data_IF_276370267494
#
_entry.id   IF_276370267494
#
_cell.length_a   1.000
_cell.length_b   1.000
_cell.length_c   1.000
_cell.angle_alpha   90.00
_cell.angle_beta   90.00
_cell.angle_gamma   90.00
#
_symmetry.space_group_name_H-M   'P 1'
#
loop_
_entity.id
_entity.type
_entity.pdbx_description
1 polymer ?
#
# COMPACT_ATOMS: atom_id res chain seq x y z
N UNK A 1 31.11 -48.95 59.88
CA UNK A 1 30.58 -47.23 60.17
C UNK A 1 31.23 -46.16 59.01
N UNK A 2 30.57 -45.39 58.18
CA UNK A 2 30.21 -44.26 57.46
C UNK A 2 30.62 -44.65 56.25
N UNK A 3 29.25 -44.80 55.36
CA UNK A 3 29.46 -44.58 53.88
C UNK A 3 29.47 -42.96 53.71
N UNK A 4 29.66 -42.31 52.72
CA UNK A 4 29.59 -40.86 52.28
C UNK A 4 28.44 -41.24 51.18
N UNK A 5 27.86 -40.20 51.78
CA UNK A 5 26.51 -40.47 50.37
C UNK A 5 26.98 -38.92 49.56
N UNK A 6 27.05 -39.05 48.16
CA UNK A 6 27.55 -37.87 47.05
C UNK A 6 26.30 -37.81 47.06
N UNK A 7 25.78 -36.55 47.20
CA UNK A 7 24.12 -35.49 46.13
C UNK A 7 25.14 -35.40 45.28
N UNK A 8 24.43 -35.46 43.98
CA UNK A 8 24.43 -35.10 42.46
C UNK A 8 23.07 -34.21 42.15
N UNK A 9 23.65 -32.67 41.99
CA UNK A 9 22.47 -32.07 41.82
C UNK A 9 22.31 -32.17 40.81
N UNK A 10 21.12 -32.49 39.48
CA UNK A 10 21.02 -32.16 38.52
C UNK A 10 20.78 -30.94 38.45
N UNK A 11 21.67 -29.91 37.50
CA UNK A 11 21.60 -29.01 37.29
C UNK A 11 20.68 -29.17 36.15
N UNK A 12 19.59 -27.98 36.14
CA UNK A 12 18.01 -27.95 35.02
C UNK A 12 19.08 -26.66 34.41
N UNK A 13 19.64 -27.45 33.23
CA UNK A 13 20.04 -26.30 32.43
C UNK A 13 18.23 -25.74 31.83
N UNK A 14 17.57 -24.58 32.47
CA UNK A 14 16.50 -23.91 31.93
C UNK A 14 17.53 -23.20 30.26
N UNK A 15 17.61 -23.71 28.67
CA UNK A 15 17.76 -23.41 28.07
C UNK A 15 16.70 -22.19 28.08
N UNK A 16 16.62 -20.97 28.46
CA UNK A 16 15.66 -20.17 27.38
C UNK A 16 15.94 -20.04 26.43
N UNK A 17 14.86 -20.94 25.39
CA UNK A 17 15.08 -20.51 24.41
C UNK A 17 14.35 -19.22 23.95
N UNK A 18 15.37 -17.87 23.56
CA UNK A 18 15.13 -17.07 23.19
C UNK A 18 15.06 -17.31 21.71
N UNK A 19 13.45 -18.10 21.18
CA UNK A 19 12.94 -18.26 20.13
C UNK A 19 12.93 -17.00 19.39
N UNK A 20 13.07 -16.42 18.61
CA UNK A 20 12.77 -15.64 17.59
C UNK A 20 11.31 -15.45 17.76
N UNK A 21 10.59 -13.95 18.31
CA UNK A 21 9.05 -14.18 18.14
C UNK A 21 9.08 -13.89 17.19
N UNK A 22 7.74 -14.80 16.73
CA UNK A 22 6.83 -15.11 15.53
C UNK A 22 6.93 -14.04 14.73
N UNK A 23 6.97 -14.16 13.20
CA UNK A 23 6.80 -12.26 12.34
C UNK A 23 4.97 -12.42 12.78
N UNK A 24 4.89 -11.29 13.21
CA UNK A 24 3.56 -10.93 13.25
C UNK A 24 2.90 -9.70 12.52
N UNK A 25 1.33 -9.77 11.63
CA UNK A 25 1.43 -8.46 11.01
C UNK A 25 1.62 -7.02 11.65
N UNK A 26 1.95 -7.22 13.22
CA UNK A 26 2.14 -5.92 13.80
C UNK A 26 0.84 -5.32 14.73
N UNK A 27 0.69 -4.55 15.56
CA UNK A 27 -0.39 -4.36 16.54
C UNK A 27 -1.22 -3.04 15.93
N UNK A 28 -0.42 -1.72 15.21
CA UNK A 28 -0.64 -1.17 15.09
C UNK A 28 -1.31 -1.14 13.16
N UNK A 29 -2.95 -0.33 13.09
CA UNK A 29 -2.97 -0.53 11.35
C UNK A 29 -1.85 -0.20 10.55
N UNK A 30 -1.25 0.87 11.10
CA UNK A 30 0.33 1.45 10.24
C UNK A 30 1.22 0.33 10.31
N UNK A 31 1.55 -0.71 10.89
CA UNK A 31 2.29 -1.69 11.65
C UNK A 31 1.69 -2.72 10.31
N UNK A 32 0.70 -3.04 10.28
CA UNK A 32 -0.50 -4.25 9.66
C UNK A 32 0.11 -3.81 7.78
N UNK A 33 -0.30 -2.28 7.81
CA UNK A 33 -0.66 -1.92 6.17
C UNK A 33 1.15 -1.76 5.36
N UNK A 34 2.09 -1.47 6.62
CA UNK A 34 3.26 -1.88 6.19
C UNK A 34 3.65 -2.67 6.23
N UNK A 35 3.53 -3.69 7.17
CA UNK A 35 4.16 -5.44 7.06
C UNK A 35 3.75 -6.13 5.67
N UNK A 36 2.48 -5.68 5.41
CA UNK A 36 1.59 -6.26 4.04
C UNK A 36 2.06 -5.67 3.05
N UNK A 37 2.76 -4.64 2.97
CA UNK A 37 3.37 -3.78 1.70
C UNK A 37 4.68 -4.48 1.39
N UNK A 38 5.47 -4.63 2.64
CA UNK A 38 6.90 -5.25 3.10
C UNK A 38 6.38 -6.49 1.69
N UNK A 39 5.23 -7.91 2.26
CA UNK A 39 5.46 -9.22 1.80
C UNK A 39 4.81 -8.97 0.65
N UNK A 40 3.95 -7.82 0.26
CA UNK A 40 3.94 -8.11 -1.41
C UNK A 40 4.88 -7.73 -2.44
N UNK A 41 5.94 -7.02 -2.19
CA UNK A 41 7.19 -6.68 -2.83
C UNK A 41 7.85 -7.73 -1.97
N UNK A 42 8.43 -8.34 -1.20
CA UNK A 42 8.73 -9.62 -1.03
C UNK A 42 8.00 -10.84 -1.75
N UNK A 43 7.17 -10.91 -2.08
CA UNK A 43 6.58 -11.72 -3.04
C UNK A 43 6.72 -11.51 -4.43
N UNK A 44 6.41 -10.45 -5.08
CA UNK A 44 6.63 -9.50 -6.36
C UNK A 44 8.60 -10.29 -6.34
N UNK A 45 9.20 -10.34 -5.67
CA UNK A 45 10.58 -10.66 -5.93
C UNK A 45 10.95 -11.59 -6.17
N UNK A 46 9.97 -12.85 -5.59
CA UNK A 46 10.05 -14.65 -5.96
C UNK A 46 10.03 -15.09 -7.44
N UNK A 47 9.52 -14.09 -7.90
CA UNK A 47 8.69 -14.17 -9.54
C UNK A 47 9.80 -13.44 -10.37
N UNK A 48 10.30 -12.78 -10.15
CA UNK A 48 11.45 -12.11 -10.83
C UNK A 48 12.71 -12.75 -10.70
N UNK A 49 12.90 -12.31 -12.22
CA UNK A 49 14.46 -12.75 -12.45
C UNK A 49 15.75 -12.44 -11.90
N UNK A 50 15.91 -11.31 -11.36
CA UNK A 50 16.87 -10.67 -10.98
C UNK A 50 16.14 -10.20 -9.50
N UNK A 51 16.51 -10.64 -8.38
CA UNK A 51 15.97 -10.44 -6.92
C UNK A 51 15.95 -8.68 -6.57
N UNK A 52 17.49 -8.64 -7.20
CA UNK A 52 17.79 -6.61 -7.32
C UNK A 52 17.46 -5.92 -8.14
N UNK A 53 16.72 -6.54 -9.45
CA UNK A 53 16.11 -5.64 -10.16
C UNK A 53 14.87 -4.85 -9.38
N UNK A 54 14.94 -3.66 -9.92
CA UNK A 54 14.16 -2.92 -8.96
C UNK A 54 12.42 -3.45 -9.67
N UNK A 55 11.51 -3.07 -8.92
CA UNK A 55 9.79 -3.89 -9.05
C UNK A 55 9.01 -3.39 -10.22
N UNK A 56 8.73 -3.82 -10.77
CA UNK A 56 7.95 -3.25 -12.06
C UNK A 56 7.22 -2.34 -11.59
N UNK A 57 6.00 -1.60 -12.18
CA UNK A 57 5.17 -0.40 -11.45
C UNK A 57 3.98 -0.89 -10.78
N UNK A 58 3.58 -2.42 -11.76
CA UNK A 58 2.23 -3.11 -10.79
C UNK A 58 2.81 -3.68 -9.71
N UNK A 59 3.89 -4.32 -9.50
CA UNK A 59 4.37 -4.91 -8.43
C UNK A 59 4.09 -4.01 -7.34
N UNK A 60 4.87 -2.20 -7.85
CA UNK A 60 4.95 -1.30 -6.74
C UNK A 60 3.62 -0.42 -6.50
N UNK A 61 2.56 -0.53 -7.36
CA UNK A 61 1.02 -0.37 -7.45
C UNK A 61 0.70 -1.74 -6.33
N UNK A 62 0.67 -2.64 -6.70
CA UNK A 62 0.39 -3.89 -5.67
C UNK A 62 0.76 -3.62 -3.79
N UNK A 63 2.11 -3.45 -3.71
CA UNK A 63 2.54 -2.74 -2.55
C UNK A 63 1.78 -1.71 -1.95
N UNK A 64 1.44 -0.79 -2.56
CA UNK A 64 1.32 0.52 -2.50
C UNK A 64 -0.31 0.60 -2.09
N UNK A 65 -1.27 -0.45 -2.35
CA UNK A 65 -2.35 -0.76 -2.16
C UNK A 65 -2.57 -0.77 -0.84
N UNK A 66 -2.05 -1.19 -0.11
CA UNK A 66 -1.89 -1.51 1.55
C UNK A 66 -1.94 -0.10 2.17
N UNK A 67 -1.36 0.95 1.38
CA UNK A 67 -0.82 2.09 1.84
C UNK A 67 -2.29 3.08 1.70
N UNK A 68 -2.93 2.98 0.60
CA UNK A 68 -3.90 3.62 0.29
C UNK A 68 -5.36 2.95 1.04
N UNK A 69 -5.38 1.75 1.09
CA UNK A 69 -6.50 0.86 2.01
C UNK A 69 -6.57 1.47 3.45
N UNK A 70 -5.43 1.52 4.15
CA UNK A 70 -5.20 2.27 5.18
C UNK A 70 -5.55 3.31 5.73
N UNK A 71 -5.01 4.28 4.60
CA UNK A 71 -5.23 5.53 4.40
C UNK A 71 -7.26 5.48 3.96
N UNK A 72 -7.72 4.79 3.69
CA UNK A 72 -9.12 4.91 3.30
C UNK A 72 -10.24 3.87 4.34
N UNK A 73 -9.88 3.72 5.35
CA UNK A 73 -10.79 3.06 6.25
C UNK A 73 -11.92 3.97 6.60
N UNK A 74 -12.19 4.84 6.62
CA UNK A 74 -12.25 6.10 6.75
C UNK A 74 -13.42 6.14 5.72
N UNK A 75 -14.90 7.27 5.82
CA UNK A 75 -15.40 8.14 4.72
C UNK A 75 -14.53 9.06 4.02
N UNK A 76 -13.60 9.53 4.85
CA UNK A 76 -12.41 10.57 3.81
C UNK A 76 -11.07 10.04 4.13
N UNK A 77 -9.94 10.22 2.95
CA UNK A 77 -8.93 9.53 2.98
C UNK A 77 -7.66 10.53 3.72
N UNK A 78 -7.63 9.56 4.62
CA UNK A 78 -6.44 10.08 5.60
C UNK A 78 -4.60 9.99 4.77
N UNK A 79 -4.30 10.99 4.14
CA UNK A 79 -3.44 11.16 3.74
C UNK A 79 -2.06 10.69 4.53
N UNK A 80 -2.17 11.45 5.73
CA UNK A 80 -1.68 11.30 7.07
C UNK A 80 -1.29 9.81 7.67
N UNK A 81 -2.11 8.90 7.42
CA UNK A 81 -2.02 7.36 7.91
C UNK A 81 -1.34 6.55 6.46
N UNK A 82 -1.83 7.24 5.26
CA UNK A 82 -0.86 6.23 3.97
C UNK A 82 0.39 6.55 3.93
N UNK A 83 0.63 8.40 4.26
CA UNK A 83 1.81 8.60 4.31
C UNK A 83 3.03 7.86 5.84
N UNK A 84 2.31 8.01 7.18
CA UNK A 84 3.06 6.73 8.00
C UNK A 84 3.23 5.19 7.51
N UNK A 85 2.41 4.86 6.66
CA UNK A 85 2.64 3.41 6.14
C UNK A 85 3.67 3.51 5.07
N UNK A 86 3.86 4.40 4.06
CA UNK A 86 5.06 4.42 3.21
C UNK A 86 5.93 4.91 3.67
N UNK A 87 6.18 5.54 4.98
CA UNK A 87 7.36 5.52 5.64
C UNK A 87 8.00 4.38 6.45
N UNK A 88 7.07 3.64 6.93
CA UNK A 88 7.38 2.72 7.90
C UNK A 88 7.51 1.25 7.18
N UNK A 89 7.02 1.34 6.10
CA UNK A 89 7.55 0.09 4.79
C UNK A 89 9.38 -0.32 4.96
N UNK A 90 10.12 0.54 4.79
CA UNK A 90 11.90 0.28 4.69
C UNK A 90 12.12 0.06 5.95
N UNK A 91 10.91 0.48 6.72
CA UNK A 91 11.70 0.40 8.23
C UNK A 91 11.20 -1.19 8.76
N UNK A 92 10.67 -1.97 7.74
CA UNK A 92 9.95 -2.98 8.12
C UNK A 92 10.99 -4.35 7.53
N UNK A 93 11.52 -3.63 6.00
CA UNK A 93 11.85 -4.32 5.28
C UNK A 93 12.77 -5.92 5.56
N UNK A 94 13.91 -5.14 6.10
CA UNK A 94 14.88 -6.48 6.23
C UNK A 94 14.12 -7.72 7.51
N UNK A 95 13.52 -7.38 8.44
CA UNK A 95 12.76 -8.07 9.68
C UNK A 95 11.68 -8.71 9.11
N UNK A 96 11.29 -8.43 8.08
CA UNK A 96 10.54 -9.21 7.57
C UNK A 96 10.90 -9.72 6.45
N UNK A 97 11.74 -9.56 5.51
CA UNK A 97 12.23 -10.35 4.61
C UNK A 97 13.40 -11.36 5.34
N UNK A 98 13.84 -11.08 6.13
CA UNK A 98 14.59 -12.16 6.70
C UNK A 98 13.87 -13.50 7.75
N UNK A 99 12.66 -13.48 7.53
CA UNK A 99 11.97 -14.62 8.18
C UNK A 99 10.56 -14.96 7.23
N UNK A 100 9.87 -16.14 7.66
CA UNK A 100 9.21 -16.52 7.19
C UNK A 100 7.97 -16.05 6.20
N UNK A 101 7.98 -14.70 5.86
CA UNK A 101 7.32 -13.83 5.38
C UNK A 101 6.22 -14.60 4.30
N UNK A 102 6.35 -15.69 3.78
CA UNK A 102 5.28 -16.22 2.96
C UNK A 102 4.06 -16.68 3.87
N UNK A 103 4.05 -16.76 5.00
CA UNK A 103 3.07 -17.28 5.99
C UNK A 103 2.35 -16.03 6.51
N UNK A 104 2.84 -14.55 6.13
CA UNK A 104 1.57 -13.49 6.51
C UNK A 104 1.05 -13.41 5.20
N UNK A 105 1.45 -14.10 4.14
CA UNK A 105 0.48 -13.51 2.69
C UNK A 105 -1.14 -13.57 2.64
N UNK A 106 -1.61 -14.78 3.26
CA UNK A 106 -2.55 -15.21 3.16
C UNK A 106 -3.28 -13.90 4.47
N UNK A 107 -3.04 -13.88 5.96
CA UNK A 107 -2.91 -12.95 7.07
C UNK A 107 -3.62 -11.67 6.27
N UNK A 108 -2.36 -11.19 5.23
CA UNK A 108 -2.73 -9.54 5.07
C UNK A 108 -3.68 -9.65 3.83
N UNK A 109 -4.16 -10.82 2.90
CA UNK A 109 -4.98 -11.13 2.61
C UNK A 109 -6.65 -10.83 2.95
N UNK A 110 -6.48 -11.40 4.16
CA UNK A 110 -7.51 -11.22 5.32
C UNK A 110 -7.82 -10.17 5.54
N UNK A 111 -6.72 -9.23 6.31
CA UNK A 111 -6.93 -8.02 7.10
C UNK A 111 -6.67 -6.95 5.99
N UNK A 112 -6.34 -6.74 4.77
CA UNK A 112 -6.67 -6.20 3.63
C UNK A 112 -7.11 -6.41 2.70
N UNK A 113 -8.28 -6.76 2.15
CA UNK A 113 -9.15 -7.63 1.09
C UNK A 113 -9.13 -6.48 -0.44
N UNK A 114 -7.99 -6.65 -0.93
CA UNK A 114 -7.65 -5.93 -2.11
C UNK A 114 -8.43 -6.12 -3.14
N UNK A 115 -9.31 -5.34 -3.67
CA UNK A 115 -10.20 -5.58 -4.95
C UNK A 115 -9.26 -6.24 -6.01
N UNK A 116 -9.33 -7.50 -6.47
CA UNK A 116 -8.77 -8.22 -7.51
C UNK A 116 -8.81 -8.22 -9.18
N UNK A 117 -9.76 -7.25 -9.11
CA UNK A 117 -10.07 -6.88 -10.73
C UNK A 117 -8.71 -6.16 -11.01
N UNK A 118 -8.40 -6.79 -12.62
CA UNK A 118 -7.49 -6.42 -13.17
C UNK A 118 -7.84 -5.39 -13.92
N UNK A 119 -9.09 -5.30 -14.22
CA UNK A 119 -10.27 -3.95 -14.47
C UNK A 119 -11.24 -2.97 -13.77
N UNK A 120 -10.75 -2.47 -12.69
CA UNK A 120 -11.59 -1.95 -12.12
C UNK A 120 -12.50 -0.85 -12.89
N UNK A 121 -13.79 -0.97 -11.56
CA UNK A 121 -14.83 -0.34 -12.59
C UNK A 121 -14.64 1.06 -12.03
N UNK A 122 -14.49 2.26 -12.23
CA UNK A 122 -14.60 3.37 -12.64
C UNK A 122 -15.96 3.68 -12.16
N UNK A 123 -16.13 4.73 -11.06
CA UNK A 123 -17.65 5.36 -10.58
C UNK A 123 -18.33 5.87 -11.79
N UNK A 124 -19.91 5.62 -11.94
CA UNK A 124 -20.35 6.38 -13.00
C UNK A 124 -20.77 7.83 -12.92
N UNK A 125 -20.52 8.23 -11.77
CA UNK A 125 -20.41 10.05 -11.18
C UNK A 125 -19.29 10.16 -12.08
N UNK A 126 -19.62 11.56 -12.43
CA UNK A 126 -18.39 12.03 -13.54
C UNK A 126 -17.14 12.58 -13.07
N UNK A 127 -18.16 13.00 -11.50
CA UNK A 127 -17.30 14.55 -10.57
C UNK A 127 -16.45 13.54 -10.21
N UNK A 128 -16.71 12.02 -9.37
CA UNK A 128 -16.56 10.98 -8.93
C UNK A 128 -15.18 10.54 -9.38
N UNK A 129 -15.61 10.21 -10.38
CA UNK A 129 -14.69 9.76 -11.10
C UNK A 129 -13.68 10.53 -11.64
N UNK A 130 -13.84 11.64 -11.98
CA UNK A 130 -12.48 12.75 -11.91
C UNK A 130 -11.83 12.87 -10.94
N UNK A 131 -12.42 13.61 -9.84
CA UNK A 131 -11.67 13.72 -8.74
C UNK A 131 -10.70 12.56 -8.35
N UNK A 132 -11.20 11.32 -8.27
CA UNK A 132 -10.44 9.97 -7.97
C UNK A 132 -9.38 9.55 -9.27
N UNK A 133 -9.50 9.65 -10.15
CA UNK A 133 -8.57 9.81 -11.60
C UNK A 133 -7.15 10.72 -11.14
N UNK A 134 -7.71 12.37 -10.87
CA UNK A 134 -6.83 13.06 -10.25
C UNK A 134 -6.13 13.14 -9.28
N UNK A 135 -6.58 11.99 -8.28
CA UNK A 135 -5.94 12.25 -6.82
C UNK A 135 -5.14 10.61 -6.92
N UNK A 136 -5.33 9.67 -7.87
CA UNK A 136 -4.64 8.92 -7.68
C UNK A 136 -3.51 8.74 -8.83
N UNK A 137 -3.74 9.66 -9.95
CA UNK A 137 -2.92 10.21 -10.73
C UNK A 137 -1.19 10.81 -10.08
N UNK A 138 -1.73 11.73 -9.03
CA UNK A 138 -1.06 12.60 -8.36
C UNK A 138 0.12 11.76 -7.21
N UNK A 139 -0.84 10.74 -6.74
CA UNK A 139 -0.51 10.11 -5.74
C UNK A 139 0.87 8.63 -6.46
N UNK A 140 0.11 7.94 -7.70
CA UNK A 140 1.42 7.37 -8.53
C UNK A 140 2.16 8.38 -8.84
N UNK A 141 2.47 9.53 -9.33
CA UNK A 141 3.80 9.95 -9.45
C UNK A 141 4.42 10.58 -8.60
N UNK A 142 4.15 10.81 -7.60
CA UNK A 142 4.90 11.10 -6.49
C UNK A 142 5.78 9.85 -5.85
N UNK A 143 4.65 8.64 -5.93
CA UNK A 143 4.93 7.51 -5.11
C UNK A 143 6.50 7.16 -6.13
N UNK A 144 5.91 6.98 -7.71
CA UNK A 144 7.82 7.07 -8.49
C UNK A 144 8.30 8.13 -9.02
N UNK A 145 8.12 9.03 -8.39
CA UNK A 145 9.10 10.43 -9.12
C UNK A 145 10.92 9.72 -8.87
N UNK A 146 11.05 9.45 -7.81
CA UNK A 146 12.91 9.61 -7.45
C UNK A 146 13.12 8.02 -8.25
N UNK A 147 12.89 7.58 -8.95
CA UNK A 147 13.09 6.68 -9.58
C UNK A 147 13.35 6.50 -10.89
N UNK A 148 14.29 6.98 -11.83
CA UNK A 148 13.94 6.83 -12.94
C UNK A 148 13.22 6.00 -13.96
N UNK A 149 13.49 4.54 -13.43
CA UNK A 149 13.13 3.25 -13.95
C UNK A 149 11.55 3.47 -13.89
N UNK A 150 10.94 4.13 -13.45
CA UNK A 150 9.14 4.86 -14.08
C UNK A 150 9.58 6.00 -14.92
N UNK A 151 10.27 6.66 -15.55
CA UNK A 151 10.10 7.57 -16.30
C UNK A 151 8.96 7.18 -17.59
N UNK A 152 8.70 6.24 -18.31
CA UNK A 152 7.64 6.02 -18.83
C UNK A 152 6.27 5.96 -18.29
N UNK A 153 6.59 4.97 -17.21
CA UNK A 153 4.98 5.49 -16.04
C UNK A 153 4.61 7.08 -15.85
N UNK A 154 5.58 7.55 -15.72
CA UNK A 154 5.42 9.19 -15.15
C UNK A 154 4.90 10.33 -16.01
N UNK A 155 5.89 9.67 -17.12
CA UNK A 155 5.30 10.45 -18.52
C UNK A 155 3.77 10.04 -19.13
N UNK A 156 3.35 9.15 -18.75
CA UNK A 156 2.01 8.34 -19.53
C UNK A 156 0.85 9.10 -18.40
N UNK A 157 1.32 9.14 -16.80
CA UNK A 157 0.64 9.67 -15.75
C UNK A 157 0.86 11.01 -15.95
N UNK A 158 1.47 12.01 -16.18
CA UNK A 158 1.60 13.28 -16.58
C UNK A 158 0.65 13.94 -17.59
N UNK A 159 0.85 12.97 -18.82
CA UNK A 159 -0.63 13.27 -19.71
C UNK A 159 -1.67 13.14 -19.41
N UNK A 160 -1.92 12.47 -18.20
CA UNK A 160 -3.22 12.10 -17.95
C UNK A 160 -3.25 13.19 -16.76
N UNK A 161 -2.44 13.99 -15.94
CA UNK A 161 -2.74 15.39 -15.27
C UNK A 161 -2.85 16.44 -15.87
N UNK A 162 -2.72 16.61 -17.23
CA UNK A 162 -2.61 17.54 -17.45
C UNK A 162 -4.23 17.61 -18.41
N UNK A 163 -4.56 16.77 -18.46
CA UNK A 163 -6.08 16.55 -19.06
C UNK A 163 -6.89 16.82 -17.93
N UNK A 164 -6.54 16.29 -16.86
CA UNK A 164 -7.55 16.35 -15.17
C UNK A 164 -7.68 17.90 -14.84
N UNK A 165 -7.04 18.78 -15.36
CA UNK A 165 -6.87 20.25 -14.90
C UNK A 165 -8.13 21.29 -15.61
N UNK A 166 -8.33 20.27 -16.83
CA UNK A 166 -9.28 21.46 -17.27
C UNK A 166 -10.57 20.29 -17.06
N UNK A 167 -11.11 19.03 -16.76
CA UNK A 167 -12.19 18.66 -16.11
C UNK A 167 -12.31 18.62 -14.98
N UNK A 168 -11.37 18.92 -13.92
CA UNK A 168 -12.18 18.78 -12.85
C UNK A 168 -12.79 19.86 -12.18
N UNK A 169 -12.17 21.19 -12.67
CA UNK A 169 -12.53 22.58 -11.59
C UNK A 169 -13.55 22.91 -12.41
N UNK A 170 -14.60 22.43 -13.89
CA UNK A 170 -15.69 22.63 -14.23
C UNK A 170 -16.57 21.84 -13.54
N UNK A 171 -16.26 20.80 -13.55
CA UNK A 171 -17.08 19.73 -12.44
C UNK A 171 -17.42 20.40 -11.01
N UNK A 172 -16.70 20.93 -10.06
CA UNK A 172 -17.01 20.92 -8.79
C UNK A 172 -17.50 22.26 -8.94
N UNK A 173 -17.07 23.48 -9.72
CA UNK A 173 -18.37 24.32 -9.97
C UNK A 173 -20.27 24.10 -10.04
N UNK A 174 -19.77 23.22 -11.15
CA UNK A 174 -21.37 22.63 -11.69
C UNK A 174 -22.38 22.10 -10.35
N UNK A 175 -21.25 21.82 -9.23
CA UNK A 175 -22.11 21.13 -7.66
C UNK A 175 -21.84 22.06 -6.65
N UNK A 176 -21.62 23.49 -7.06
CA UNK A 176 -21.69 24.33 -5.88
C UNK A 176 -20.30 24.08 -5.05
N UNK A 177 -19.54 23.02 -5.77
CA UNK A 177 -17.90 23.00 -5.13
C UNK A 177 -17.07 23.43 -5.26
N UNK A 178 -17.11 24.88 -5.66
CA UNK A 178 -15.49 25.57 -6.23
C UNK A 178 -14.99 26.59 -4.72
N UNK A 179 -15.59 26.31 -3.50
CA UNK A 179 -14.34 26.41 -2.63
C UNK A 179 -13.46 25.32 -2.38
N UNK A 180 -12.43 25.78 -1.72
CA UNK A 180 -11.19 24.93 -1.36
C UNK A 180 -11.76 23.94 -0.47
N UNK A 181 -12.11 23.99 0.54
CA UNK A 181 -12.48 23.63 2.07
C UNK A 181 -13.30 22.40 1.24
N UNK A 182 -14.48 22.67 0.46
CA UNK A 182 -15.84 21.64 -0.18
C UNK A 182 -14.83 20.29 -0.97
N UNK A 183 -14.14 21.53 -2.22
CA UNK A 183 -13.36 20.50 -3.31
C UNK A 183 -12.33 19.59 -2.11
N UNK A 184 -11.70 19.91 -1.65
CA UNK A 184 -10.40 19.22 -0.95
C UNK A 184 -11.18 18.09 -0.24
N UNK A 185 -12.84 18.19 0.65
CA UNK A 185 -13.45 17.30 1.66
C UNK A 185 -13.70 16.33 0.36
N UNK A 186 -13.78 16.36 -0.82
CA UNK A 186 -14.42 15.79 -2.10
C UNK A 186 -13.34 14.73 -2.46
N UNK A 187 -11.96 15.32 -3.12
CA UNK A 187 -10.91 15.26 -3.29
C UNK A 187 -10.75 13.80 -2.13
N UNK A 188 -10.50 14.05 -0.90
CA UNK A 188 -10.40 12.90 0.15
C UNK A 188 -11.59 11.53 -0.11
N UNK A 189 -12.65 12.29 0.13
CA UNK A 189 -13.86 11.33 -0.44
C UNK A 189 -14.10 10.30 -1.80
N UNK A 190 -13.28 10.89 -2.42
CA UNK A 190 -13.15 10.41 -4.38
C UNK A 190 -12.30 9.40 -3.74
N UNK A 191 -10.80 9.82 -3.18
CA UNK A 191 -9.53 9.01 -3.43
C UNK A 191 -9.85 7.76 -2.28
N UNK A 192 -10.78 8.02 -1.24
CA UNK A 192 -11.19 6.55 -0.23
C UNK A 192 -12.06 6.13 -1.21
N UNK A 193 -12.53 6.62 -2.01
CA UNK A 193 -13.56 5.20 -3.05
C UNK A 193 -12.51 4.83 -3.10
N UNK A 194 -11.86 4.86 -4.62
CA UNK A 194 -10.96 4.87 -5.36
C UNK A 194 -10.01 3.70 -4.96
N UNK A 195 -9.34 4.06 -3.81
CA UNK A 195 -8.13 3.00 -3.07
C UNK A 195 -9.27 1.79 -3.07
N UNK A 196 -10.24 1.59 -2.85
CA UNK A 196 -11.11 0.65 -2.49
C UNK A 196 -11.35 -0.54 -3.98
N UNK A 197 -11.00 0.38 -4.83
CA UNK A 197 -11.30 0.22 -6.22
C UNK A 197 -10.49 -1.57 -6.68
N UNK A 198 -9.43 -1.05 -6.50
CA UNK A 198 -8.01 -2.21 -6.47
C UNK A 198 -6.80 -1.86 -6.68
N UNK A 199 -5.68 -2.17 -7.42
CA UNK A 199 -4.66 -1.59 -6.92
C UNK A 199 -4.24 -0.29 -7.92
N UNK A 200 -3.35 0.67 -7.55
CA UNK A 200 -3.32 1.61 -8.16
C UNK A 200 -2.90 2.10 -9.35
N UNK A 201 -2.09 0.77 -10.19
CA UNK A 201 -1.82 0.76 -11.67
C UNK A 201 -2.85 0.84 -12.01
N UNK A 202 -3.60 -0.44 -12.03
CA UNK A 202 -4.84 -1.05 -12.63
C UNK A 202 -5.91 0.22 -12.85
N UNK A 203 -6.17 1.28 -11.80
CA UNK A 203 -6.71 2.09 -11.34
C UNK A 203 -6.02 3.32 -12.47
N UNK A 204 -4.85 3.22 -12.97
CA UNK A 204 -4.34 4.71 -13.80
C UNK A 204 -4.61 4.20 -14.87
N UNK A 205 -4.34 2.99 -15.51
CA UNK A 205 -5.17 2.15 -16.38
C UNK A 205 -6.48 2.65 -16.71
N UNK A 206 -7.45 2.28 -15.93
CA UNK A 206 -8.79 2.79 -16.08
C UNK A 206 -9.11 4.00 -16.48
N UNK A 207 -8.51 5.46 -15.85
CA UNK A 207 -8.25 6.81 -15.58
C UNK A 207 -8.06 6.72 -17.06
N UNK A 208 -6.68 6.63 -18.04
CA UNK A 208 -6.35 6.96 -19.12
C UNK A 208 -6.87 6.52 -19.73
N UNK A 209 -7.66 5.06 -19.99
CA UNK A 209 -8.88 4.74 -20.86
C UNK A 209 -10.21 5.71 -20.69
N UNK A 210 -10.61 6.09 -19.76
CA UNK A 210 -11.42 7.45 -19.81
C UNK A 210 -11.19 8.53 -19.95
N UNK A 211 -10.04 9.32 -19.63
CA UNK A 211 -10.02 10.54 -19.68
C UNK A 211 -8.88 10.88 -20.06
N UNK A 212 -7.52 10.16 -20.60
CA UNK A 212 -6.09 10.27 -21.24
C UNK A 212 -6.52 10.16 -22.34
#
# INVERSE_FOLDING_TARGET
>A
MRQAAFLIIPSLLAITACGSKPLTLGETAVDKAATCGVVAAAAARTVATDIKAPLSVEARGQMLSYALLAGSEGTQFAPETTGAVIKRMPELADAVTDTNWEKLVAPCAQEFPIASASAPQLPTDPLVSALGCDQIGSFMRKALASDPLYEEAQVRYGKLDAKMDGKVAPLLASRGMASEDKAKAQKLTAMATFAKLGPPDKLMDACIARYG
#
